data_IF_245383620905
#
_entry.id   IF_245383620905
#
_cell.length_a   1.000
_cell.length_b   1.000
_cell.length_c   1.000
_cell.angle_alpha   90.00
_cell.angle_beta   90.00
_cell.angle_gamma   90.00
#
_symmetry.space_group_name_H-M   'P 1'
#
loop_
_entity.id
_entity.type
_entity.pdbx_description
1 polymer ?
#
# COMPACT_ATOMS: atom_id res chain seq x y z
N UNK A 1 -15.78 1.88 2.18
CA UNK A 1 -15.80 1.35 1.14
C UNK A 1 -16.07 -0.59 1.48
N UNK A 2 -15.32 -0.76 2.65
CA UNK A 2 -15.50 -2.15 2.88
C UNK A 2 -16.98 -2.86 3.57
N UNK A 3 -17.96 -1.79 4.27
CA UNK A 3 -18.80 -2.26 3.91
C UNK A 3 -20.12 -2.96 3.49
N UNK A 4 -19.93 -2.36 2.08
CA UNK A 4 -20.93 -2.15 1.24
C UNK A 4 -20.32 -4.01 0.68
N UNK A 5 -19.09 -4.02 0.30
CA UNK A 5 -18.35 -4.80 -0.42
C UNK A 5 -19.17 -6.82 0.39
N UNK A 6 -19.10 -6.19 1.21
CA UNK A 6 -19.29 -7.86 2.35
C UNK A 6 -20.91 -7.96 2.33
N UNK A 7 -21.59 -6.73 2.14
CA UNK A 7 -23.24 -7.05 1.88
C UNK A 7 -23.55 -7.68 0.83
N UNK A 8 -22.82 -7.47 -0.45
CA UNK A 8 -23.33 -7.85 -1.56
C UNK A 8 -22.45 -9.26 -1.65
N UNK A 9 -21.32 -10.06 -1.19
CA UNK A 9 -21.17 -10.88 -1.07
C UNK A 9 -21.79 -12.02 -0.45
N UNK A 10 -22.95 -11.61 0.40
CA UNK A 10 -23.61 -12.53 1.40
C UNK A 10 -24.78 -12.92 0.61
N UNK A 11 -24.98 -12.28 -0.69
CA UNK A 11 -25.86 -12.80 -2.09
C UNK A 11 -25.17 -13.93 -3.35
N UNK A 12 -23.86 -14.27 -2.84
CA UNK A 12 -23.23 -15.11 -4.33
C UNK A 12 -23.84 -16.35 -3.32
N UNK A 13 -23.46 -17.47 -4.14
CA UNK A 13 -23.71 -18.57 -4.11
C UNK A 13 -22.34 -18.70 -3.50
N UNK A 14 -22.30 -19.56 -2.53
CA UNK A 14 -20.58 -20.10 -1.81
C UNK A 14 -20.08 -20.68 -2.54
N UNK A 15 -19.85 -21.48 -3.98
CA UNK A 15 -19.65 -21.91 -4.70
C UNK A 15 -18.81 -21.10 -5.74
N UNK A 16 -19.52 -19.97 -6.25
CA UNK A 16 -18.83 -18.33 -6.96
C UNK A 16 -18.31 -18.05 -5.80
N UNK A 17 -18.39 -17.57 -4.70
CA UNK A 17 -17.76 -17.10 -3.97
C UNK A 17 -16.13 -17.90 -4.46
N UNK A 18 -16.09 -19.11 -3.93
CA UNK A 18 -14.64 -19.64 -3.83
C UNK A 18 -13.84 -19.74 -5.13
N UNK A 19 -14.76 -19.84 -6.36
CA UNK A 19 -14.35 -19.71 -7.65
C UNK A 19 -13.60 -18.45 -7.85
N UNK A 20 -14.15 -17.23 -7.56
CA UNK A 20 -13.82 -15.61 -7.63
C UNK A 20 -12.20 -15.75 -6.69
N UNK A 21 -12.57 -16.02 -5.35
CA UNK A 21 -11.39 -16.36 -4.74
C UNK A 21 -10.00 -16.83 -5.39
N UNK A 22 -10.02 -18.10 -5.89
CA UNK A 22 -9.28 -18.80 -6.65
C UNK A 22 -8.38 -17.74 -7.87
N UNK A 23 -9.27 -17.49 -8.59
CA UNK A 23 -9.50 -16.37 -9.86
C UNK A 23 -8.15 -15.19 -9.17
N UNK A 24 -8.98 -14.43 -7.92
CA UNK A 24 -8.06 -13.51 -7.62
C UNK A 24 -6.50 -13.99 -6.84
N UNK A 25 -6.52 -15.17 -6.71
CA UNK A 25 -5.71 -15.38 -5.94
C UNK A 25 -4.40 -16.06 -7.14
N UNK A 26 -5.21 -16.43 -8.21
CA UNK A 26 -4.23 -16.73 -9.63
C UNK A 26 -3.44 -15.21 -10.50
N UNK A 27 -4.49 -14.64 -10.43
CA UNK A 27 -4.00 -13.30 -11.12
C UNK A 27 -2.99 -12.68 -9.83
N UNK A 28 -2.86 -12.34 -8.66
CA UNK A 28 -2.10 -12.33 -7.75
C UNK A 28 -1.48 -12.75 -8.03
N UNK A 29 -0.80 -13.60 -8.13
CA UNK A 29 0.30 -14.60 -8.14
C UNK A 29 1.02 -14.52 -9.65
N UNK A 30 0.38 -14.05 -10.44
CA UNK A 30 1.19 -13.94 -11.98
C UNK A 30 1.18 -12.70 -11.87
N UNK A 31 0.60 -11.78 -11.33
CA UNK A 31 0.89 -9.83 -11.02
C UNK A 31 2.23 -10.06 -10.78
N UNK A 32 2.47 -10.63 -9.32
CA UNK A 32 3.83 -10.73 -8.55
C UNK A 32 5.05 -11.51 -9.38
N UNK A 33 4.57 -12.50 -10.03
CA UNK A 33 5.49 -12.90 -11.16
C UNK A 33 6.24 -12.09 -12.24
N UNK A 34 4.93 -11.47 -12.62
CA UNK A 34 5.49 -10.55 -13.94
C UNK A 34 6.49 -9.31 -12.94
N UNK A 35 6.36 -8.88 -12.01
CA UNK A 35 6.96 -7.55 -11.41
C UNK A 35 8.23 -8.20 -11.01
N UNK A 36 8.25 -9.58 -10.26
CA UNK A 36 9.27 -9.93 -10.45
C UNK A 36 10.35 -10.09 -11.23
N UNK A 37 9.94 -10.37 -12.53
CA UNK A 37 10.61 -10.83 -13.56
C UNK A 37 11.55 -9.62 -14.35
N UNK A 38 10.21 -8.55 -14.12
CA UNK A 38 10.32 -7.00 -14.59
C UNK A 38 12.11 -6.29 -13.49
N UNK A 39 12.06 -6.76 -12.37
CA UNK A 39 12.56 -5.91 -11.20
C UNK A 39 11.93 -5.03 -10.37
N UNK A 40 10.46 -5.41 -10.65
CA UNK A 40 9.56 -4.51 -9.89
C UNK A 40 9.32 -5.00 -8.52
N UNK A 41 9.04 -3.67 -7.13
CA UNK A 41 8.82 -4.71 -6.26
C UNK A 41 8.75 -2.97 -6.08
N UNK A 42 7.99 -3.17 -4.66
CA UNK A 42 7.59 -1.84 -3.40
C UNK A 42 8.47 -1.42 -2.25
N UNK A 43 8.92 -0.52 -2.18
CA UNK A 43 9.48 -0.65 -0.70
C UNK A 43 7.97 -0.70 0.57
N UNK A 44 8.53 -1.53 1.49
CA UNK A 44 8.12 -2.34 2.86
C UNK A 44 8.32 -0.58 3.90
N UNK A 45 7.38 0.28 3.96
CA UNK A 45 6.68 1.01 4.78
C UNK A 45 5.48 0.71 5.29
N UNK A 46 5.32 0.95 6.70
CA UNK A 46 4.46 0.53 7.67
C UNK A 46 4.09 1.58 8.63
N UNK A 47 2.71 1.50 8.61
CA UNK A 47 1.82 2.50 10.09
C UNK A 47 2.54 2.07 10.84
N UNK A 48 2.66 3.33 11.60
CA UNK A 48 4.35 2.94 13.24
C UNK A 48 5.48 3.20 12.91
N UNK A 49 6.01 3.37 11.38
CA UNK A 49 7.47 3.62 11.11
C UNK A 49 7.41 5.24 11.59
N UNK A 50 8.76 5.21 11.87
CA UNK A 50 8.89 6.62 12.18
C UNK A 50 9.45 7.24 10.54
N UNK A 51 8.99 8.76 10.51
CA UNK A 51 8.91 9.65 9.28
C UNK A 51 10.15 10.44 9.45
N UNK A 52 10.93 10.53 8.23
CA UNK A 52 12.37 10.89 7.99
C UNK A 52 11.87 11.85 6.93
N UNK A 53 12.02 12.77 6.86
CA UNK A 53 11.92 14.06 5.54
C UNK A 53 12.90 13.39 4.17
N UNK A 54 13.93 12.22 4.29
CA UNK A 54 14.64 11.55 3.05
C UNK A 54 14.28 10.30 2.46
N UNK A 55 12.91 10.16 3.19
CA UNK A 55 12.03 8.86 2.98
C UNK A 55 11.63 9.05 1.65
N UNK A 56 11.57 8.21 0.95
CA UNK A 56 10.65 8.49 -0.72
C UNK A 56 9.16 8.70 -0.42
N UNK A 57 8.82 9.06 0.43
CA UNK A 57 7.25 9.47 0.30
C UNK A 57 7.20 11.12 0.61
N UNK A 58 5.70 11.04 0.02
CA UNK A 58 5.14 12.33 -0.17
C UNK A 58 4.20 12.65 0.92
N UNK A 59 4.63 12.79 2.08
CA UNK A 59 3.35 13.15 3.63
C UNK A 59 2.20 13.78 3.23
N UNK A 60 0.89 13.67 2.75
CA UNK A 60 -0.08 14.88 2.31
C UNK A 60 -0.64 16.08 3.52
N UNK A 61 -0.11 15.70 4.67
CA UNK A 61 -0.24 17.25 6.03
C UNK A 61 0.84 17.21 6.87
N UNK A 62 2.00 17.46 5.73
CA UNK A 62 3.56 17.76 6.08
C UNK A 62 3.54 19.03 6.30
N UNK A 63 2.50 20.20 6.27
CA UNK A 63 2.50 21.54 6.51
C UNK A 63 1.31 21.36 7.86
N UNK A 64 1.18 20.39 8.68
CA UNK A 64 0.50 20.32 9.56
C UNK A 64 1.67 20.42 10.82
N UNK A 65 2.69 20.13 10.64
CA UNK A 65 3.97 20.11 11.67
C UNK A 65 5.21 20.43 11.51
N UNK A 66 5.31 21.01 12.88
CA UNK A 66 6.99 21.75 12.75
C UNK A 66 8.46 20.50 12.65
N UNK A 67 9.10 21.50 12.31
CA UNK A 67 10.39 20.73 11.64
C UNK A 67 11.07 19.88 12.85
N UNK A 68 11.17 19.93 14.60
CA UNK A 68 11.17 19.40 15.70
C UNK A 68 10.31 18.41 15.75
N UNK A 69 9.28 18.30 15.03
CA UNK A 69 8.27 17.23 15.54
C UNK A 69 8.96 15.81 15.52
N UNK A 70 8.23 14.95 16.34
CA UNK A 70 8.50 13.35 16.10
C UNK A 70 7.39 12.60 15.24
N UNK A 71 7.78 12.52 14.04
CA UNK A 71 6.54 12.30 13.29
C UNK A 71 7.16 10.61 12.74
N UNK A 72 5.71 9.78 12.78
CA UNK A 72 5.70 8.42 12.40
C UNK A 72 4.45 8.19 11.06
N UNK A 73 4.61 7.37 10.09
CA UNK A 73 3.67 7.41 9.52
C UNK A 73 2.36 6.77 10.02
N UNK A 74 1.42 7.21 9.62
CA UNK A 74 0.31 6.78 10.23
C UNK A 74 -0.73 5.84 9.55
N UNK A 75 -0.47 6.76 7.64
CA UNK A 75 -0.93 5.91 7.24
C UNK A 75 -0.40 5.44 5.74
N UNK A 76 0.10 4.79 5.35
CA UNK A 76 0.44 4.35 3.95
C UNK A 76 -0.54 4.61 2.69
N UNK A 77 -1.12 5.52 1.67
CA UNK A 77 -1.81 5.82 1.25
C UNK A 77 -1.46 5.16 -0.69
N UNK A 78 -0.62 5.81 -0.94
CA UNK A 78 0.02 4.80 -1.94
C UNK A 78 1.73 4.69 -1.89
N UNK A 79 1.79 3.42 -2.54
CA UNK A 79 3.19 2.34 -2.25
C UNK A 79 4.18 3.29 -2.88
N UNK A 80 5.62 3.53 -2.65
CA UNK A 80 6.54 3.60 -3.28
C UNK A 80 6.85 2.47 -4.09
N UNK A 81 7.12 2.39 -5.49
CA UNK A 81 7.58 1.61 -5.98
C UNK A 81 9.14 1.93 -6.68
N UNK A 82 9.74 0.82 -6.83
CA UNK A 82 11.21 0.29 -7.65
C UNK A 82 10.86 -0.30 -8.01
N UNK A 83 12.08 0.08 -9.08
CA UNK A 83 12.61 -0.90 -9.78
C UNK A 83 13.81 -1.04 -10.38
N UNK A 84 14.69 -2.35 -10.11
CA UNK A 84 15.98 -2.56 -9.89
C UNK A 84 16.53 -1.89 -8.80
N UNK A 85 15.87 -1.92 -7.74
CA UNK A 85 16.59 -0.76 -6.45
C UNK A 85 16.21 0.51 -6.26
N UNK A 86 15.90 1.06 -7.68
CA UNK A 86 15.81 2.20 -7.63
C UNK A 86 14.49 3.20 -7.47
N UNK A 87 14.25 3.95 -6.81
CA UNK A 87 12.87 4.48 -6.68
C UNK A 87 12.30 4.88 -8.39
N UNK A 88 11.48 4.50 -8.30
CA UNK A 88 10.47 5.04 -10.17
C UNK A 88 9.39 5.53 -9.77
N UNK A 89 8.86 5.37 -8.19
CA UNK A 89 7.71 6.01 -7.75
C UNK A 89 7.44 6.41 -6.40
N UNK A 90 7.33 7.76 -6.22
CA UNK A 90 7.22 8.57 -4.55
C UNK A 90 6.23 7.52 -4.17
N UNK A 91 6.00 7.57 -3.09
CA UNK A 91 4.82 6.72 -2.17
C UNK A 91 3.79 8.26 -1.70
N UNK A 92 2.78 8.21 -1.34
CA UNK A 92 2.09 8.84 -0.60
C UNK A 92 1.12 8.09 0.74
N UNK A 93 1.30 9.62 2.10
CA UNK A 93 1.26 9.16 3.21
C UNK A 93 0.58 10.41 3.78
N UNK A 94 0.14 9.64 5.20
CA UNK A 94 -0.45 10.52 6.14
C UNK A 94 0.61 10.32 7.45
N UNK A 95 0.66 11.51 7.98
CA UNK A 95 1.86 11.33 9.47
C UNK A 95 1.09 11.85 11.01
N UNK A 96 1.50 10.75 11.63
CA UNK A 96 1.00 11.18 13.21
C UNK A 96 2.11 11.67 13.60
N UNK A 97 1.88 12.32 14.69
CA UNK A 97 2.73 13.35 15.82
C UNK A 97 2.77 11.82 17.15
N UNK A 98 4.32 11.99 17.54
CA UNK A 98 4.34 10.76 18.96
C UNK A 98 3.50 11.67 20.02
#
# INVERSE_FOLDING_TARGET
MAKLTNKMLSKIDLDEQRKYVGQLDWFNKKASDFFQRKGISFANFQAGMPFDAGMPLNPINISSFNAEDDLYIEQLLEPVILCEGKVVRRGAAILGKK
#
